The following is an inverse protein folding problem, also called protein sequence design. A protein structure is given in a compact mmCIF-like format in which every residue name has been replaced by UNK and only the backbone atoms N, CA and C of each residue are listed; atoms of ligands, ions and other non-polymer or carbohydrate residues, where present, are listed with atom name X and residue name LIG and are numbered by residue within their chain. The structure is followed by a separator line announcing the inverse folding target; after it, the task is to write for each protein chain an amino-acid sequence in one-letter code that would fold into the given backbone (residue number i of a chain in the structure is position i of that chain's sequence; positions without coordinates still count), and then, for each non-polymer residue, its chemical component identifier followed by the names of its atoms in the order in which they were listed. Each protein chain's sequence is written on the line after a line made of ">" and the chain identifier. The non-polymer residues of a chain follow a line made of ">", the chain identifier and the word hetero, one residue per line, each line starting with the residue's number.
data_IF_738215430322
#
_entry.id   IF_738215430322
#
_cell.length_a   1.000
_cell.length_b   1.000
_cell.length_c   1.000
_cell.angle_alpha   90.00
_cell.angle_beta   90.00
_cell.angle_gamma   90.00
#
_symmetry.space_group_name_H-M   'P 1'
#
loop_
_entity.id
_entity.type
_entity.pdbx_description
1 polymer ?
#
# COMPACT_ATOMS: atom_id res chain seq x y z
N UNK A 1 -13.49 8.28 -6.05
CA UNK A 1 -12.38 7.59 -4.62
C UNK A 1 -12.36 6.05 -5.07
N UNK A 2 -11.95 4.87 -5.04
CA UNK A 2 -12.35 3.32 -5.45
C UNK A 2 -12.85 2.99 -4.19
N UNK A 3 -13.77 1.95 -4.16
CA UNK A 3 -15.15 1.41 -3.20
C UNK A 3 -13.41 0.50 -2.37
N UNK A 4 -13.76 0.77 -0.90
CA UNK A 4 -12.54 -0.03 -0.28
C UNK A 4 -12.66 -1.58 -0.22
N UNK A 5 -11.78 -2.32 0.37
CA UNK A 5 -11.73 -3.32 0.24
C UNK A 5 -12.56 -3.89 1.45
N UNK A 6 -13.13 -5.19 1.21
CA UNK A 6 -13.97 -6.15 2.97
C UNK A 6 -12.52 -5.94 3.52
N UNK A 7 -13.32 -6.59 4.87
CA UNK A 7 -12.07 -5.97 6.30
C UNK A 7 -11.30 -7.19 5.88
N UNK A 8 -11.69 -8.67 5.31
CA UNK A 8 -10.53 -9.37 4.98
C UNK A 8 -9.57 -9.24 4.25
N UNK A 9 -10.14 -8.66 3.03
CA UNK A 9 -9.25 -7.94 2.13
C UNK A 9 -8.43 -6.74 2.35
N UNK A 10 -8.80 -5.96 3.17
CA UNK A 10 -7.88 -4.58 3.73
C UNK A 10 -6.43 -4.63 3.41
N UNK A 11 -5.70 -5.78 3.61
CA UNK A 11 -4.54 -5.75 3.68
C UNK A 11 -3.63 -5.51 2.35
N UNK A 12 -4.36 -6.23 1.33
CA UNK A 12 -4.05 -6.09 -0.27
C UNK A 12 -3.50 -5.08 -0.49
N UNK A 13 -3.86 -4.01 0.08
CA UNK A 13 -3.10 -2.76 -0.18
C UNK A 13 -1.55 -2.89 0.24
N UNK A 14 -1.10 -3.17 1.22
CA UNK A 14 0.25 -3.36 1.57
C UNK A 14 1.29 -4.12 -0.22
N UNK A 15 0.38 -4.67 -0.69
CA UNK A 15 1.21 -4.91 -2.02
C UNK A 15 2.09 -4.05 -2.56
N UNK A 16 1.44 -2.79 -2.48
CA UNK A 16 1.46 -1.80 -3.56
C UNK A 16 2.86 -1.37 -3.18
N UNK A 17 3.16 -1.45 -1.87
CA UNK A 17 4.41 -1.29 -1.15
C UNK A 17 5.66 -2.61 -0.73
N UNK A 18 4.96 -3.51 -0.82
CA UNK A 18 5.98 -4.29 -0.80
C UNK A 18 7.43 -4.43 -1.86
N UNK A 19 8.44 -5.00 -1.54
CA UNK A 19 9.82 -4.87 -2.63
C UNK A 19 9.77 -5.57 -3.63
N UNK A 20 8.77 -6.76 -4.00
CA UNK A 20 8.31 -6.92 -5.01
C UNK A 20 7.52 -6.33 -6.60
N UNK A 21 6.35 -5.76 -6.02
CA UNK A 21 5.74 -4.81 -6.29
C UNK A 21 6.76 -3.95 -7.01
N UNK A 22 7.76 -2.89 -6.04
CA UNK A 22 8.70 -2.05 -6.40
C UNK A 22 9.36 -3.01 -7.49
N UNK A 23 9.98 -4.02 -7.07
CA UNK A 23 10.58 -4.57 -8.32
C UNK A 23 9.96 -4.58 -9.45
N UNK A 24 8.90 -4.90 -9.65
CA UNK A 24 8.11 -5.00 -10.95
C UNK A 24 7.82 -3.74 -11.77
N UNK A 25 7.31 -2.73 -10.68
CA UNK A 25 7.37 -1.33 -11.50
C UNK A 25 8.34 -0.66 -11.92
N UNK A 26 9.69 -1.24 -11.45
CA UNK A 26 11.02 -0.82 -11.94
C UNK A 26 11.44 -1.39 -13.34
N UNK A 27 11.32 -2.94 -13.42
CA UNK A 27 11.47 -3.46 -14.63
C UNK A 27 10.45 -3.32 -15.76
N UNK A 28 9.21 -2.62 -15.69
CA UNK A 28 8.19 -2.24 -16.75
C UNK A 28 8.72 -1.01 -17.17
N UNK A 29 8.93 0.06 -15.92
CA UNK A 29 9.63 1.47 -16.31
C UNK A 29 11.03 1.12 -17.56
N UNK A 30 11.90 0.45 -17.27
CA UNK A 30 13.10 0.40 -17.46
C UNK A 30 13.19 -0.32 -19.03
N UNK A 31 12.24 -1.65 -18.72
CA UNK A 31 12.21 -1.92 -20.11
C UNK A 31 11.21 -1.40 -21.25
N UNK A 32 10.01 0.00 -21.10
CA UNK A 32 9.73 0.76 -21.64
C UNK A 32 10.53 1.45 -22.00
N UNK A 33 11.44 2.25 -21.17
CA UNK A 33 12.64 3.19 -21.58
C UNK A 33 13.87 2.03 -23.04
N UNK A 34 13.95 1.21 -22.93
CA UNK A 34 14.63 0.55 -23.65
C UNK A 34 13.78 -0.12 -24.82
N UNK A 35 12.79 0.32 -25.01
CA UNK A 35 11.73 -0.52 -26.11
C UNK A 35 11.94 -2.12 -25.85
N UNK A 36 12.24 -2.64 -25.12
CA UNK A 36 11.98 -3.69 -25.21
C UNK A 36 10.97 -4.39 -25.22
N UNK A 37 10.85 -5.45 -26.30
CA UNK A 37 10.00 -6.84 -27.52
C UNK A 37 9.42 -7.01 -25.82
N UNK A 38 9.27 -6.93 -24.39
CA UNK A 38 8.66 -7.12 -23.76
C UNK A 38 7.71 -6.28 -22.77
N UNK A 39 7.78 -4.93 -23.65
CA UNK A 39 7.66 -4.13 -22.97
C UNK A 39 5.98 -3.59 -24.20
N UNK A 40 4.94 -3.64 -23.30
CA UNK A 40 3.34 -3.35 -24.37
C UNK A 40 3.19 -1.96 -23.19
N UNK A 41 2.32 -1.10 -24.28
CA UNK A 41 1.59 -0.35 -23.88
C UNK A 41 0.47 -0.50 -22.50
N UNK A 42 -0.33 -1.50 -22.19
CA UNK A 42 -0.94 -1.73 -21.56
C UNK A 42 -0.11 -2.46 -20.23
N UNK A 43 0.89 -2.69 -20.37
CA UNK A 43 2.17 -2.88 -19.06
C UNK A 43 2.28 -1.35 -18.18
N UNK A 44 2.77 -0.60 -19.39
CA UNK A 44 2.82 0.65 -18.70
C UNK A 44 2.04 1.63 -18.38
N UNK A 45 0.75 1.70 -18.97
CA UNK A 45 -0.36 1.91 -18.40
C UNK A 45 -0.92 1.28 -17.13
N UNK A 46 -0.51 0.02 -16.94
CA UNK A 46 -1.04 -0.81 -15.36
C UNK A 46 0.13 -0.57 -14.54
N UNK A 47 1.26 0.08 -14.61
CA UNK A 47 2.65 0.27 -13.71
C UNK A 47 2.07 1.94 -13.30
N UNK A 48 1.78 2.26 -14.43
CA UNK A 48 1.32 3.74 -13.88
C UNK A 48 0.17 3.85 -13.07
N UNK A 49 -0.78 3.43 -13.53
CA UNK A 49 -1.93 3.45 -12.48
C UNK A 49 -1.85 2.68 -11.22
N UNK A 50 -0.96 1.42 -10.69
CA UNK A 50 -0.48 1.18 -9.58
C UNK A 50 0.43 2.12 -8.44
N UNK A 51 1.18 2.64 -9.24
CA UNK A 51 1.95 3.74 -8.49
C UNK A 51 0.92 5.01 -8.38
N UNK A 52 -0.21 5.94 -9.00
CA UNK A 52 -0.94 6.44 -8.67
C UNK A 52 -1.89 6.07 -7.50
N UNK A 53 -2.46 4.67 -7.96
CA UNK A 53 -2.72 3.97 -6.18
C UNK A 53 -1.74 3.70 -4.91
N UNK A 54 -0.42 3.41 -5.36
CA UNK A 54 0.05 4.10 -4.33
C UNK A 54 0.41 5.30 -3.83
N UNK A 55 0.34 6.44 -4.14
CA UNK A 55 0.53 7.37 -3.82
C UNK A 55 -0.99 7.94 -3.48
N UNK A 56 -2.30 7.57 -3.89
CA UNK A 56 -3.90 8.02 -3.45
C UNK A 56 -3.65 7.46 -1.78
N UNK A 57 -3.08 6.32 -1.81
CA UNK A 57 -3.42 5.32 -0.09
C UNK A 57 -2.58 6.22 0.76
N UNK A 58 -1.05 6.79 0.62
CA UNK A 58 -0.42 7.77 1.23
C UNK A 58 -1.04 8.48 1.31
N UNK A 59 -2.00 9.54 0.68
CA UNK A 59 -2.71 10.61 0.76
C UNK A 59 -3.69 9.80 1.73
N UNK A 60 -4.01 8.97 2.04
CA UNK A 60 -5.83 8.88 2.79
C UNK A 60 -5.13 8.06 4.40
N UNK A 61 -3.55 7.67 3.81
CA UNK A 61 -3.50 6.99 5.51
C UNK A 61 -1.85 7.18 5.39
N UNK A 62 -1.36 8.28 6.02
CA UNK A 62 -0.24 8.72 6.59
C UNK A 62 1.09 7.75 6.88
N UNK A 63 0.58 7.00 7.40
CA UNK A 63 1.22 5.99 8.19
C UNK A 63 1.73 4.55 6.52
N UNK A 64 0.63 4.85 5.32
CA UNK A 64 1.24 3.96 4.30
C UNK A 64 2.56 4.54 3.62
N UNK A 65 3.84 4.40 4.05
CA UNK A 65 4.96 4.89 3.14
C UNK A 65 5.31 4.20 1.76
N UNK A 66 4.70 4.39 0.59
CA UNK A 66 5.00 4.27 -0.70
C UNK A 66 6.05 5.02 -0.93
N UNK A 67 6.20 6.18 -0.62
CA UNK A 67 6.84 7.01 -1.23
C UNK A 67 8.72 6.65 -0.92
N UNK A 68 8.88 6.37 0.30
CA UNK A 68 10.22 5.74 0.68
C UNK A 68 10.19 4.42 0.20
N UNK A 69 9.47 3.46 -0.32
CA UNK A 69 9.71 2.32 -1.16
C UNK A 69 10.08 2.99 -2.39
N UNK A 70 8.98 3.88 -2.76
CA UNK A 70 9.33 4.26 -4.20
C UNK A 70 10.89 4.81 -4.84
N UNK A 71 11.06 5.64 -3.58
CA UNK A 71 12.39 6.12 -3.21
C UNK A 71 13.49 5.16 -3.19
N UNK A 72 13.94 4.15 -2.91
CA UNK A 72 14.59 2.85 -2.56
C UNK A 72 14.90 2.56 -4.14
N UNK A 73 13.60 2.09 -4.94
CA UNK A 73 13.46 1.66 -6.50
C UNK A 73 13.46 2.81 -7.73
N UNK A 74 14.22 3.81 -7.28
CA UNK A 74 14.14 5.01 -8.14
C UNK A 74 12.78 5.16 -8.88
N UNK A 75 11.82 4.84 -8.75
CA UNK A 75 10.65 4.99 -9.43
C UNK A 75 10.38 6.55 -10.14
N UNK A 76 10.47 7.62 -9.49
CA UNK A 76 9.83 8.74 -9.61
C UNK A 76 10.96 9.18 -11.34
N UNK A 77 12.07 8.35 -10.74
CA UNK A 77 13.63 9.25 -11.84
C UNK A 77 13.27 8.51 -12.69
N UNK A 78 13.38 7.15 -12.59
CA UNK A 78 12.55 6.20 -14.16
C UNK A 78 11.19 6.98 -14.72
N UNK A 79 10.21 7.38 -14.00
CA UNK A 79 9.31 7.97 -14.76
C UNK A 79 9.28 9.15 -15.37
N UNK A 80 10.13 10.08 -14.98
CA UNK A 80 10.96 11.19 -15.51
C UNK A 80 11.83 10.99 -16.39
N UNK A 81 12.10 9.97 -16.26
CA UNK A 81 13.15 9.64 -17.98
C UNK A 81 12.26 9.46 -19.12
N UNK A 82 11.30 8.85 -18.90
CA UNK A 82 10.29 8.25 -20.03
C UNK A 82 9.51 9.83 -20.23
N UNK A 83 9.01 10.66 -18.97
CA UNK A 83 8.43 11.70 -20.09
C UNK A 83 8.56 12.48 -20.79
N UNK A 84 8.21 13.05 -22.26
CA UNK A 84 8.49 13.74 -23.30
C UNK A 84 9.05 12.39 -24.63
N UNK A 85 9.10 11.08 -24.23
CA UNK A 85 9.81 10.25 -25.08
C UNK A 85 8.73 9.72 -25.90
N UNK A 86 8.96 9.55 -26.91
CA UNK A 86 7.68 8.30 -27.69
C UNK A 86 7.36 7.18 -26.80
N UNK A 87 8.32 6.62 -26.62
CA UNK A 87 7.82 5.04 -26.13
C UNK A 87 6.48 5.42 -24.86
N UNK A 88 6.69 6.46 -24.49
CA UNK A 88 5.28 6.64 -22.85
C UNK A 88 4.42 7.18 -23.86
N UNK A 89 4.37 8.33 -25.11
CA UNK A 89 3.51 9.06 -25.69
C UNK A 89 1.98 8.87 -25.33
N UNK A 90 1.49 7.18 -25.56
CA UNK A 90 0.35 7.11 -25.37
C UNK A 90 -0.21 7.39 -24.10
N UNK A 91 0.67 7.47 -22.80
CA UNK A 91 0.77 7.61 -21.23
C UNK A 91 1.02 8.87 -20.97
N UNK A 92 1.00 10.12 -21.88
CA UNK A 92 2.18 11.11 -21.61
C UNK A 92 1.47 11.72 -20.42
N UNK A 93 -0.10 12.07 -20.23
CA UNK A 93 -0.75 12.55 -19.12
C UNK A 93 -0.85 12.04 -18.60
N UNK A 94 -1.00 10.81 -18.19
CA UNK A 94 -1.15 10.21 -16.97
C UNK A 94 0.24 9.88 -16.11
N UNK A 95 1.60 9.97 -16.70
CA UNK A 95 2.96 10.25 -16.34
C UNK A 95 3.29 11.27 -15.85
N UNK A 96 2.62 12.78 -16.86
CA UNK A 96 3.51 14.14 -16.13
C UNK A 96 2.25 14.14 -14.93
N UNK A 97 0.54 13.57 -15.41
CA UNK A 97 0.08 14.21 -13.56
C UNK A 97 0.94 13.20 -12.67
N UNK A 98 1.07 12.37 -12.70
CA UNK A 98 1.24 11.24 -11.69
C UNK A 98 2.68 11.75 -10.97
N UNK A 99 3.37 12.50 -12.29
CA UNK A 99 5.15 12.95 -11.72
C UNK A 99 4.68 14.72 -10.50
N UNK A 100 3.78 15.18 -11.03
CA UNK A 100 3.30 16.25 -10.21
C UNK A 100 2.48 15.56 -9.06
N UNK A 101 1.86 14.84 -9.19
CA UNK A 101 1.30 14.05 -7.94
C UNK A 101 2.06 13.58 -6.76
N UNK A 102 3.24 12.92 -7.56
CA UNK A 102 4.40 12.55 -6.52
C UNK A 102 4.94 13.31 -5.65
N UNK A 103 5.30 14.54 -6.48
CA UNK A 103 5.83 15.97 -5.65
C UNK A 103 5.14 16.18 -4.80
N UNK A 104 4.04 16.64 -4.90
CA UNK A 104 3.25 17.05 -3.58
C UNK A 104 2.40 16.17 -2.74
N UNK A 105 1.98 14.73 -3.10
CA UNK A 105 2.43 13.48 -1.81
C UNK A 105 3.82 13.76 -1.10
N UNK A 106 5.09 13.81 -1.49
CA UNK A 106 6.17 14.07 -1.20
C UNK A 106 6.67 15.33 -0.20
N UNK A 107 6.14 16.25 -0.69
CA UNK A 107 5.71 17.63 0.18
C UNK A 107 5.36 17.20 1.61
N UNK A 108 4.00 16.47 1.16
CA UNK A 108 3.12 16.69 2.44
C UNK A 108 3.30 15.39 3.42
N UNK A 109 3.75 14.31 2.55
CA UNK A 109 4.93 13.58 3.60
C UNK A 109 6.06 14.01 4.80
N UNK A 110 6.57 15.26 4.16
CA UNK A 110 7.71 16.07 5.05
C UNK A 110 7.22 16.73 5.85
N UNK A 111 6.04 17.41 5.69
CA UNK A 111 5.52 18.39 6.77
C UNK A 111 4.70 17.56 7.55
N UNK A 112 4.30 16.08 7.71
CA UNK A 112 3.80 15.38 8.69
C UNK A 112 5.04 15.30 9.95
N UNK A 113 6.02 14.92 9.53
CA UNK A 113 7.31 14.93 10.14
C UNK A 113 7.91 15.80 10.81
N UNK A 114 7.87 16.85 10.24
CA UNK A 114 8.27 18.16 10.97
C UNK A 114 7.08 18.25 11.90
N UNK A 115 5.78 18.09 12.61
CA UNK A 115 5.19 18.29 13.18
C UNK A 115 5.57 17.77 14.34
N UNK A 116 5.99 17.54 15.77
CA UNK A 116 7.02 16.58 16.78
C UNK A 116 6.03 15.93 17.27
N UNK A 117 6.22 14.36 17.15
CA UNK A 117 6.16 13.53 17.60
C UNK A 117 5.87 13.66 18.53
N UNK A 118 4.14 14.38 19.17
CA UNK A 118 3.22 14.00 20.36
C UNK A 118 3.96 12.55 20.60
N UNK A 119 4.57 12.13 21.51
CA UNK A 119 4.58 11.12 21.86
C UNK A 119 2.92 10.73 22.53
N UNK A 120 2.19 9.98 21.73
CA UNK A 120 1.38 9.41 21.79
C UNK A 120 2.20 7.74 22.91
N UNK A 121 1.99 8.03 24.44
CA UNK A 121 2.32 7.12 24.74
C UNK A 121 2.73 5.68 24.35
N UNK A 122 3.74 4.76 24.18
CA UNK A 122 4.36 3.43 24.40
C UNK A 122 3.22 2.50 25.12
N UNK A 123 2.53 1.99 23.95
CA UNK A 123 1.45 1.34 24.30
C UNK A 123 1.89 -0.21 24.86
N UNK A 124 2.57 0.37 26.03
CA UNK A 124 3.73 -0.81 26.79
C UNK A 124 3.49 -2.06 26.43
N UNK A 125 4.73 -3.14 26.40
CA UNK A 125 4.36 -4.04 25.89
C UNK A 125 3.54 -4.82 26.51
N UNK A 126 2.93 -4.81 27.44
CA UNK A 126 1.54 -5.12 28.36
C UNK A 126 0.41 -4.59 28.14
N UNK A 127 -0.08 -3.66 27.42
CA UNK A 127 -1.16 -3.32 26.68
C UNK A 127 -1.24 -4.02 25.10
N UNK A 128 -0.27 -4.35 24.61
CA UNK A 128 -0.51 -5.22 23.24
C UNK A 128 -0.27 -6.52 23.83
N UNK A 129 -0.06 -7.03 25.03
CA UNK A 129 -0.46 -8.23 25.78
C UNK A 129 -1.66 -7.99 26.56
N UNK A 130 -2.13 -7.47 26.92
CA UNK A 130 -3.43 -7.07 27.26
C UNK A 130 -4.39 -7.51 26.17
N UNK A 131 -4.20 -6.65 25.02
CA UNK A 131 -5.20 -7.18 23.92
C UNK A 131 -4.84 -8.74 23.45
N UNK A 132 -3.92 -8.33 23.50
CA UNK A 132 -4.17 -10.84 22.67
C UNK A 132 -4.55 -11.43 23.97
N UNK A 133 -4.18 -11.42 24.92
CA UNK A 133 -5.22 -12.11 26.14
C UNK A 133 -6.60 -11.69 26.40
N UNK A 134 -7.34 -10.40 25.89
CA UNK A 134 -8.80 -10.62 25.71
C UNK A 134 -8.86 -11.21 24.78
N UNK A 135 -8.75 -11.00 23.39
CA UNK A 135 -9.01 -12.02 22.59
C UNK A 135 -8.87 -13.11 22.72
N UNK A 136 -8.36 -13.66 23.47
CA UNK A 136 -7.60 -15.27 23.66
C UNK A 136 -9.06 -15.82 24.77
N UNK A 137 -9.16 -14.74 25.62
CA UNK A 137 -9.91 -14.68 26.39
C UNK A 137 -11.61 -15.09 25.61
N UNK A 138 -12.10 -14.42 24.84
CA UNK A 138 -12.85 -14.36 24.35
C UNK A 138 -13.20 -15.46 23.24
N UNK A 139 -11.90 -15.84 22.93
CA UNK A 139 -12.41 -17.13 22.00
C UNK A 139 -12.26 -18.44 23.01
N UNK A 140 -11.81 -18.72 24.03
CA UNK A 140 -11.86 -19.56 25.05
C UNK A 140 -13.33 -19.59 25.59
N UNK A 141 -14.23 -18.51 25.62
CA UNK A 141 -15.37 -18.45 26.33
C UNK A 141 -16.32 -18.94 25.23
N UNK A 142 -15.96 -18.29 23.97
CA UNK A 142 -17.18 -18.66 23.12
C UNK A 142 -16.93 -20.62 22.29
N UNK A 143 -15.07 -21.05 23.09
CA UNK A 143 -15.49 -22.45 22.51
C UNK A 143 -16.17 -23.23 24.21
N UNK A 144 -15.71 -22.80 25.03
CA UNK A 144 -16.80 -23.27 26.38
C UNK A 144 -18.41 -23.04 26.12
N UNK A 145 -18.93 -21.93 25.56
CA UNK A 145 -20.25 -22.38 25.17
C UNK A 145 -20.60 -22.85 24.20
N UNK A 146 -19.97 -23.31 22.75
CA UNK A 146 -20.02 -24.26 22.38
C UNK A 146 -20.05 -25.80 23.00
N UNK A 147 -19.01 -25.89 23.59
CA UNK A 147 -18.81 -27.08 24.13
C UNK A 147 -19.97 -27.18 25.71
N UNK A 148 -20.30 -26.37 26.11
CA UNK A 148 -21.82 -26.53 26.75
C UNK A 148 -23.00 -26.68 26.05
N UNK A 149 -22.80 -26.21 24.76
CA UNK A 149 -24.40 -26.76 24.23
C UNK A 149 -23.93 -27.61 23.25
N UNK A 150 -23.02 -28.48 23.50
CA UNK A 150 -22.81 -29.81 22.95
C UNK A 150 -22.59 -30.63 24.07
N UNK A 151 -22.39 -30.62 25.42
CA UNK A 151 -22.23 -31.49 26.56
C UNK A 151 -23.88 -31.16 27.33
N UNK A 152 -24.80 -30.10 27.33
CA UNK A 152 -26.00 -30.05 27.66
C UNK A 152 -27.12 -30.17 26.58
N UNK A 153 -26.81 -31.51 26.08
CA UNK A 153 -27.54 -31.86 24.63
C UNK A 153 -28.98 -32.02 24.57
N UNK A 154 -29.22 -31.21 24.09
CA UNK A 154 -30.96 -30.87 24.07
C UNK A 154 -31.72 -32.46 23.44
N UNK A 155 -31.47 -33.29 24.29
CA UNK A 155 -32.43 -34.10 24.25
C UNK A 155 -33.92 -33.42 24.58
N UNK A 156 -34.43 -33.43 23.54
CA UNK A 156 -36.04 -33.29 22.95
C UNK A 156 -36.51 -31.65 23.50
#
# INVERSE_FOLDING_TARGET
>A
MPPQFEPFFAPIINLLRSKMMMQLIRIVLERTARRSRYSSDGLLHRVLFLVGMGLNEQTVNSNFDFIGCAEEANIFTLMKNLNGKPESEPHADLLGYLLERYKKTKSESKETVMQPRLEAPDASESEIKARKAAIAAKKRKQAMDQVKYVCCGKIL
#
